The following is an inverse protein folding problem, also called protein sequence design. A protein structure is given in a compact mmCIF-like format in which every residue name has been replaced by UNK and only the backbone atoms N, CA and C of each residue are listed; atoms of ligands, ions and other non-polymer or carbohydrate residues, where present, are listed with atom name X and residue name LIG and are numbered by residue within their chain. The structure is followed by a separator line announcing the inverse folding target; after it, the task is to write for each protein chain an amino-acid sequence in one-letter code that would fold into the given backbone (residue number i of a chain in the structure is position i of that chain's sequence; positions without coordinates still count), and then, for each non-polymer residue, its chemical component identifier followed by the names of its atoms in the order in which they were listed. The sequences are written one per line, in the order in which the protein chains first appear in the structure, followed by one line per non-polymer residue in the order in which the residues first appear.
data_IF_745442333444
#
_entry.id   IF_745442333444
#
_cell.length_a   1.000
_cell.length_b   1.000
_cell.length_c   1.000
_cell.angle_alpha   90.00
_cell.angle_beta   90.00
_cell.angle_gamma   90.00
#
_symmetry.space_group_name_H-M   'P 1'
#
loop_
_entity.id
_entity.type
_entity.pdbx_description
1 polymer ?
#
# COMPACT_ATOMS: atom_id res chain seq x y z
N UNK A 1 -30.88 4.34 -16.13
CA UNK A 1 -29.48 5.35 -15.80
C UNK A 1 -29.59 6.16 -14.48
N UNK A 2 -29.69 5.37 -13.46
CA UNK A 2 -29.65 6.13 -11.79
C UNK A 2 -28.07 5.49 -11.58
N UNK A 3 -27.48 5.36 -12.00
CA UNK A 3 -25.88 5.15 -11.25
C UNK A 3 -25.04 6.36 -10.91
N UNK A 4 -25.26 7.46 -11.00
CA UNK A 4 -23.76 8.26 -11.41
C UNK A 4 -23.78 9.09 -9.93
N UNK A 5 -24.56 9.07 -9.06
CA UNK A 5 -23.96 9.52 -7.61
C UNK A 5 -23.15 9.10 -6.68
N UNK A 6 -23.23 7.78 -6.91
CA UNK A 6 -22.22 7.38 -5.85
C UNK A 6 -21.25 6.51 -6.48
N UNK A 7 -20.99 6.54 -7.76
CA UNK A 7 -19.64 6.33 -8.42
C UNK A 7 -18.96 7.59 -8.51
N UNK A 8 -19.19 9.03 -8.73
CA UNK A 8 -18.89 9.94 -8.90
C UNK A 8 -18.34 10.61 -7.51
N UNK A 9 -18.88 10.21 -6.23
CA UNK A 9 -18.17 10.47 -5.19
C UNK A 9 -16.49 9.94 -4.64
N UNK A 10 -16.99 8.37 -5.86
CA UNK A 10 -15.80 7.66 -4.97
C UNK A 10 -14.76 7.94 -6.03
N UNK A 11 -14.85 8.89 -7.07
CA UNK A 11 -14.10 9.32 -7.80
C UNK A 11 -12.84 10.35 -7.37
N UNK A 12 -14.37 10.97 -6.67
CA UNK A 12 -13.66 12.56 -6.36
C UNK A 12 -12.92 12.18 -5.50
N UNK A 13 -12.91 11.35 -4.28
CA UNK A 13 -12.50 11.29 -3.30
C UNK A 13 -11.13 10.27 -3.05
N UNK A 14 -10.98 9.81 -4.42
CA UNK A 14 -9.78 9.01 -4.73
C UNK A 14 -9.03 9.49 -5.60
N UNK A 15 -9.32 11.28 -6.03
CA UNK A 15 -8.96 12.15 -6.24
C UNK A 15 -8.49 12.77 -5.24
N UNK A 16 -9.29 13.34 -4.79
CA UNK A 16 -8.32 13.98 -3.62
C UNK A 16 -7.49 13.42 -2.64
N UNK A 17 -8.24 11.87 -2.33
CA UNK A 17 -7.42 10.98 -1.75
C UNK A 17 -5.13 11.07 -2.36
N UNK A 18 -5.36 10.95 -4.16
CA UNK A 18 -4.11 11.02 -4.38
C UNK A 18 -3.15 12.71 -4.08
N UNK A 19 -4.15 13.06 -4.13
CA UNK A 19 -3.52 14.90 -3.92
C UNK A 19 -2.87 15.19 -2.67
N UNK A 20 -3.87 14.59 -1.53
CA UNK A 20 -3.56 15.09 -0.45
C UNK A 20 -2.67 14.11 0.03
N UNK A 21 -2.83 12.62 -0.25
CA UNK A 21 -2.05 11.72 0.09
C UNK A 21 -0.45 11.78 -0.69
N UNK A 22 -0.40 12.53 -1.96
CA UNK A 22 0.92 12.28 -2.58
C UNK A 22 1.70 13.85 -1.79
N UNK A 23 0.76 15.14 -1.87
CA UNK A 23 1.37 16.28 -0.77
C UNK A 23 2.00 15.67 0.52
N UNK A 24 1.66 14.70 1.51
CA UNK A 24 1.75 14.36 2.89
C UNK A 24 3.12 13.66 2.35
N UNK A 25 3.34 12.47 1.52
CA UNK A 25 4.26 11.35 1.21
C UNK A 25 5.20 12.34 0.36
N UNK A 26 5.11 13.09 -0.25
CA UNK A 26 6.38 13.88 -0.46
C UNK A 26 7.28 14.81 -0.05
N UNK A 27 6.35 15.19 1.56
CA UNK A 27 6.99 15.55 2.32
C UNK A 27 7.40 15.03 3.69
N UNK A 28 6.85 13.59 3.62
CA UNK A 28 7.65 12.62 4.51
C UNK A 28 8.45 12.29 3.38
N UNK A 29 8.75 12.20 2.57
CA UNK A 29 9.86 11.52 1.40
C UNK A 29 10.07 9.83 1.86
N UNK A 30 8.91 9.31 1.51
CA UNK A 30 8.30 7.79 1.98
C UNK A 30 9.60 7.29 1.40
N UNK A 31 9.73 7.33 -0.02
CA UNK A 31 10.25 6.65 -1.08
C UNK A 31 11.65 6.86 -1.13
N UNK A 32 12.44 8.34 -0.65
CA UNK A 32 13.75 8.26 -0.63
C UNK A 32 13.91 7.60 0.81
N UNK A 33 13.33 7.28 1.85
CA UNK A 33 13.51 6.15 3.02
C UNK A 33 13.54 5.02 2.48
N UNK A 34 12.48 4.31 1.73
CA UNK A 34 12.53 3.20 1.27
C UNK A 34 14.23 2.86 -0.01
N UNK A 35 14.81 4.10 -0.59
CA UNK A 35 15.81 3.40 -1.40
C UNK A 35 16.99 4.11 -0.41
N UNK A 36 16.96 4.51 0.45
CA UNK A 36 18.33 4.80 1.10
C UNK A 36 18.09 3.40 2.53
N UNK A 37 17.03 2.92 2.50
CA UNK A 37 17.26 1.21 3.47
C UNK A 37 17.54 0.10 2.46
N UNK A 38 17.00 0.83 1.12
CA UNK A 38 17.12 -0.25 -0.13
C UNK A 38 18.89 -0.81 -0.26
N UNK A 39 19.46 0.70 -0.61
CA UNK A 39 20.78 0.89 -0.84
C UNK A 39 21.93 0.65 0.25
N UNK A 40 21.30 0.92 1.84
CA UNK A 40 21.76 0.23 2.71
C UNK A 40 22.10 -1.20 3.34
N UNK A 41 21.39 -1.87 2.81
CA UNK A 41 20.93 -3.05 2.12
C UNK A 41 21.56 -3.81 1.28
N UNK A 42 21.95 -3.11 0.37
CA UNK A 42 22.67 -2.98 -1.05
C UNK A 42 24.47 -3.09 -0.43
N UNK A 43 24.46 -1.96 0.02
CA UNK A 43 26.11 -2.51 0.52
C UNK A 43 26.60 -3.31 1.30
N UNK A 44 25.02 -4.07 2.26
CA UNK A 44 25.80 -5.15 2.90
C UNK A 44 26.12 -6.81 1.93
N UNK A 45 24.24 -6.77 1.44
CA UNK A 45 24.27 -8.52 0.74
C UNK A 45 24.46 -8.32 -0.58
N UNK A 46 24.86 -7.40 -1.40
CA UNK A 46 24.86 -7.41 -2.52
C UNK A 46 26.42 -7.19 -3.28
N UNK A 47 26.38 -7.16 -4.22
CA UNK A 47 27.44 -6.96 -5.31
C UNK A 47 27.30 -5.39 -6.19
N UNK A 48 28.70 -5.07 -6.01
CA UNK A 48 28.49 -3.38 -6.90
C UNK A 48 27.95 -4.17 -8.23
N UNK A 49 27.21 -2.61 -8.29
CA UNK A 49 26.12 -2.45 -9.67
C UNK A 49 24.81 -3.28 -9.70
N UNK A 50 24.04 -3.79 -8.60
CA UNK A 50 22.55 -4.91 -8.54
C UNK A 50 21.43 -3.47 -8.65
N UNK A 51 20.60 -4.65 -9.20
CA UNK A 51 18.70 -3.77 -9.12
C UNK A 51 18.44 -4.07 -8.16
N UNK A 52 19.28 -4.25 -6.75
CA UNK A 52 18.67 -4.49 -5.29
C UNK A 52 18.31 -3.50 -4.79
N UNK A 53 18.47 -2.42 -4.85
CA UNK A 53 17.57 -1.07 -3.95
C UNK A 53 16.64 -0.93 -5.30
N UNK A 54 16.09 -1.16 -6.37
CA UNK A 54 14.72 -1.24 -7.31
C UNK A 54 14.06 -2.32 -6.79
N UNK A 55 14.65 -3.48 -6.91
CA UNK A 55 13.75 -4.58 -6.25
C UNK A 55 13.19 -4.56 -5.32
N UNK A 56 13.82 -3.92 -3.61
CA UNK A 56 13.21 -3.78 -2.54
C UNK A 56 11.82 -3.00 -2.49
N UNK A 57 12.47 -1.74 -3.20
CA UNK A 57 11.48 -0.18 -3.59
C UNK A 57 9.70 -0.69 -3.71
N UNK A 58 10.15 -1.70 -4.57
CA UNK A 58 9.04 -2.10 -5.67
C UNK A 58 8.22 -2.95 -5.31
N UNK A 59 9.06 -4.42 -4.37
CA UNK A 59 8.46 -5.18 -4.21
C UNK A 59 7.75 -5.14 -3.14
N UNK A 60 7.99 -3.75 -2.29
CA UNK A 60 7.74 -3.20 -0.61
C UNK A 60 6.30 -2.60 -1.31
N UNK A 61 6.20 -1.65 -2.41
CA UNK A 61 5.23 -1.02 -2.73
C UNK A 61 4.29 -1.61 -3.11
N UNK A 62 4.73 -2.46 -3.89
CA UNK A 62 3.61 -3.60 -4.64
C UNK A 62 2.52 -4.11 -3.43
N UNK A 63 3.27 -4.74 -2.47
CA UNK A 63 2.88 -5.61 -1.45
C UNK A 63 1.95 -5.05 -0.36
N UNK A 64 2.39 -3.64 0.05
CA UNK A 64 2.09 -2.69 0.81
C UNK A 64 0.74 -1.86 0.34
N UNK A 65 1.10 -1.54 -0.61
CA UNK A 65 -0.55 -0.72 -1.80
C UNK A 65 -2.33 -1.88 -1.50
N UNK A 66 -2.15 -2.75 -1.63
CA UNK A 66 -3.18 -3.48 -1.31
C UNK A 66 -3.91 -3.69 -0.06
N UNK A 67 -5.71 -2.83 -0.10
CA UNK A 67 -6.25 -2.91 0.64
C UNK A 67 -6.07 -4.21 1.24
N UNK A 68 -6.22 -5.46 0.81
CA UNK A 68 -5.97 -6.59 1.67
C UNK A 68 -5.17 -6.93 2.90
N UNK A 69 -4.07 -6.39 1.92
CA UNK A 69 -3.05 -6.19 3.51
C UNK A 69 -3.56 -5.60 4.63
N UNK A 70 -4.32 -4.68 4.55
CA UNK A 70 -4.95 -3.71 5.73
C UNK A 70 -5.64 -4.70 6.25
N UNK A 71 -6.84 -4.83 5.23
CA UNK A 71 -8.14 -5.55 5.52
C UNK A 71 -7.51 -7.06 6.33
N UNK A 72 -6.58 -8.12 5.63
CA UNK A 72 -6.47 -9.17 6.39
C UNK A 72 -5.74 -9.04 7.63
N UNK A 73 -4.83 -7.96 7.62
CA UNK A 73 -4.31 -7.99 9.37
C UNK A 73 -4.95 -7.36 10.44
N UNK A 74 -5.97 -6.50 10.20
CA UNK A 74 -6.95 -6.43 11.08
C UNK A 74 -8.01 -7.81 11.13
N UNK A 75 -8.61 -8.03 10.27
CA UNK A 75 -8.83 -9.82 10.29
C UNK A 75 -8.57 -10.39 11.34
N UNK A 76 -6.77 -10.75 11.10
CA UNK A 76 -6.23 -11.42 12.21
C UNK A 76 -6.26 -10.94 13.49
N UNK A 77 -5.76 -9.47 13.61
CA UNK A 77 -5.71 -9.09 14.99
C UNK A 77 -7.12 -8.74 15.79
N UNK A 78 -7.97 -9.08 15.11
CA UNK A 78 -9.40 -8.95 16.06
C UNK A 78 -10.14 -10.29 16.35
N UNK A 79 -10.04 -11.31 15.20
CA UNK A 79 -10.66 -12.03 14.85
C UNK A 79 -9.48 -14.10 15.12
N UNK A 80 -8.65 -13.48 15.04
CA UNK A 80 -7.67 -14.70 15.07
C UNK A 80 -7.71 -14.82 13.38
N UNK A 81 -8.30 -14.32 12.26
CA UNK A 81 -8.40 -15.11 10.94
C UNK A 81 -8.00 -14.49 9.88
N UNK A 82 -6.63 -15.28 9.78
CA UNK A 82 -5.72 -15.08 8.89
C UNK A 82 -5.54 -15.41 7.35
N UNK A 83 -7.11 -15.41 6.88
CA UNK A 83 -7.50 -16.39 5.90
C UNK A 83 -7.18 -15.75 4.52
N UNK A 84 -7.42 -13.92 4.53
CA UNK A 84 -7.40 -13.37 3.63
C UNK A 84 -5.73 -12.80 3.77
N UNK A 85 -4.80 -13.11 4.67
CA UNK A 85 -3.33 -12.70 4.45
C UNK A 85 -2.92 -14.21 3.99
N UNK A 86 -3.09 -15.34 4.16
CA UNK A 86 -2.74 -16.53 3.86
C UNK A 86 -2.65 -16.25 1.95
N UNK A 87 -4.28 -16.10 2.03
CA UNK A 87 -4.56 -15.85 0.24
C UNK A 87 -3.59 -14.55 -0.50
N UNK A 88 -3.21 -13.42 0.52
CA UNK A 88 -2.63 -12.64 0.08
C UNK A 88 -1.05 -12.97 -0.19
N UNK A 89 -0.74 -13.85 0.77
CA UNK A 89 0.49 -14.59 0.88
C UNK A 89 1.07 -14.87 -0.39
N UNK A 90 0.00 -15.31 -0.77
CA UNK A 90 -0.02 -16.67 -2.03
C UNK A 90 0.49 -15.63 -3.36
N UNK A 91 0.05 -15.09 -3.30
CA UNK A 91 0.54 -13.68 -3.94
C UNK A 91 1.17 -12.70 -4.34
N UNK A 92 1.62 -13.03 -3.15
CA UNK A 92 2.66 -12.04 -2.73
C UNK A 92 4.06 -13.12 -3.09
N UNK A 93 3.79 -14.06 -2.63
CA UNK A 93 4.69 -15.21 -3.20
C UNK A 93 5.25 -15.81 -4.83
N UNK A 94 4.06 -15.39 -5.57
CA UNK A 94 4.14 -15.76 -6.84
C UNK A 94 4.64 -14.46 -7.67
N UNK A 95 4.50 -13.48 -7.21
CA UNK A 95 4.79 -12.26 -7.63
C UNK A 95 6.39 -11.79 -7.19
N UNK A 96 6.72 -12.54 -6.24
CA UNK A 96 7.95 -12.63 -5.90
C UNK A 96 8.80 -12.83 -6.87
N UNK A 97 8.70 -14.74 -6.97
CA UNK A 97 9.48 -15.18 -8.12
C UNK A 97 9.45 -14.55 -9.30
N UNK A 98 8.42 -13.68 -9.92
CA UNK A 98 8.66 -12.81 -11.10
C UNK A 98 9.41 -11.61 -10.82
N UNK A 99 9.34 -10.93 -9.69
CA UNK A 99 10.03 -9.55 -9.37
C UNK A 99 11.66 -9.93 -9.50
N UNK A 100 11.86 -11.39 -8.56
CA UNK A 100 12.96 -11.88 -8.35
C UNK A 100 13.80 -12.23 -9.42
N UNK A 101 13.58 -12.42 -10.35
CA UNK A 101 13.87 -13.11 -12.05
C UNK A 101 14.83 -11.74 -12.60
N UNK A 102 13.59 -10.65 -12.61
CA UNK A 102 13.71 -9.19 -13.25
C UNK A 102 14.29 -8.38 -12.35
N UNK A 103 14.74 -7.91 -10.83
CA UNK A 103 15.14 -6.67 -9.85
C UNK A 103 16.29 -7.71 -9.09
N UNK A 104 16.15 -8.59 -8.98
CA UNK A 104 17.33 -9.92 -7.95
C UNK A 104 17.06 -9.47 -7.07
N UNK A 105 17.66 -10.25 -5.94
CA UNK A 105 17.49 -10.53 -4.55
C UNK A 105 16.82 -9.27 -3.36
N UNK A 106 16.99 -8.58 -4.15
CA UNK A 106 16.80 -7.16 -3.37
C UNK A 106 14.71 -7.42 -2.88
N UNK A 107 14.45 -8.41 -3.43
CA UNK A 107 12.66 -8.48 -3.56
C UNK A 107 12.86 -9.16 -2.25
N UNK A 108 13.14 -10.20 -2.10
CA UNK A 108 13.41 -10.69 -0.55
C UNK A 108 13.30 -9.91 0.70
N UNK A 109 13.93 -9.04 0.67
CA UNK A 109 13.84 -7.87 1.73
C UNK A 109 12.83 -7.40 1.77
N UNK A 110 11.78 -7.31 0.89
CA UNK A 110 10.62 -6.58 1.25
C UNK A 110 9.82 -7.33 2.34
N UNK A 111 10.00 -8.01 2.56
CA UNK A 111 9.71 -9.18 3.60
C UNK A 111 9.03 -7.69 4.63
N UNK A 112 10.50 -7.10 5.00
CA UNK A 112 10.31 -6.44 6.39
C UNK A 112 9.83 -5.15 6.44
N UNK A 113 9.16 -4.27 5.36
CA UNK A 113 8.48 -3.39 5.04
C UNK A 113 6.94 -3.56 5.13
N UNK A 114 7.08 -4.94 4.69
CA UNK A 114 5.10 -5.61 5.07
C UNK A 114 5.43 -6.22 6.11
N UNK A 115 6.00 -6.77 6.98
CA UNK A 115 6.36 -6.87 8.32
C UNK A 115 5.93 -5.85 9.42
N UNK A 116 6.36 -4.84 8.90
CA UNK A 116 6.28 -4.03 9.92
C UNK A 116 5.12 -3.06 9.73
N UNK A 117 4.65 -2.92 8.03
CA UNK A 117 3.04 -2.73 7.78
C UNK A 117 2.31 -2.99 8.23
N UNK A 118 2.02 -4.77 7.91
CA UNK A 118 1.15 -5.32 8.32
C UNK A 118 0.92 -5.60 9.76
N UNK A 119 2.07 -6.01 10.45
CA UNK A 119 2.17 -6.05 12.10
C UNK A 119 2.01 -5.30 12.98
N UNK A 120 2.12 -3.67 12.47
CA UNK A 120 1.99 -2.48 13.19
C UNK A 120 0.19 -2.53 13.03
N UNK A 121 -0.57 -3.10 12.09
CA UNK A 121 -2.02 -3.01 11.76
C UNK A 121 -2.63 -3.91 12.38
N UNK A 122 -1.74 -5.10 12.68
CA UNK A 122 -2.56 -5.96 13.42
C UNK A 122 -2.52 -5.82 14.82
N UNK A 123 -1.80 -5.16 15.28
CA UNK A 123 -1.37 -4.64 16.89
C UNK A 123 -2.26 -4.03 17.23
N UNK A 124 -2.55 -2.94 16.31
CA UNK A 124 -3.72 -1.58 16.41
C UNK A 124 -5.39 -1.88 16.20
N UNK A 125 -5.69 -3.18 15.62
CA UNK A 125 -6.74 -3.92 15.15
C UNK A 125 -8.16 -3.45 15.98
N UNK A 126 -8.01 -3.36 17.07
CA UNK A 126 -8.98 -3.81 18.05
C UNK A 126 -9.34 -1.87 18.10
N UNK A 127 -8.78 -0.80 17.94
CA UNK A 127 -8.87 0.43 17.67
C UNK A 127 -9.27 0.90 16.36
N UNK A 128 -9.10 0.26 14.84
CA UNK A 128 -9.10 0.17 14.02
C UNK A 128 -10.67 -0.21 13.39
N UNK A 129 -11.38 -0.82 13.93
CA UNK A 129 -12.21 -1.89 13.79
C UNK A 129 -13.42 -1.16 13.35
N UNK A 130 -13.94 -0.18 13.95
CA UNK A 130 -15.24 0.33 13.82
C UNK A 130 -15.17 1.46 12.79
N UNK A 131 -13.65 1.87 12.26
CA UNK A 131 -13.76 2.85 11.12
C UNK A 131 -13.45 2.18 9.37
N UNK A 132 -13.50 0.93 9.69
CA UNK A 132 -13.12 0.17 8.34
C UNK A 132 -15.03 -0.75 7.99
N UNK A 133 -15.64 -0.16 7.54
CA UNK A 133 -16.88 -0.55 6.86
C UNK A 133 -16.38 -1.18 5.60
N UNK A 134 -17.59 -1.49 4.87
CA UNK A 134 -16.87 -2.42 3.41
C UNK A 134 -16.89 -0.79 2.35
N UNK A 135 -17.71 -0.18 2.66
CA UNK A 135 -17.38 1.64 1.78
C UNK A 135 -15.88 1.80 1.68
N UNK A 136 -15.03 2.07 2.88
CA UNK A 136 -13.97 2.39 3.37
C UNK A 136 -13.08 1.76 2.55
N UNK A 137 -13.03 0.26 2.84
CA UNK A 137 -12.20 -0.58 2.00
C UNK A 137 -12.36 -0.74 0.62
N UNK A 138 -13.47 -0.93 -0.25
CA UNK A 138 -13.55 -0.33 -1.54
C UNK A 138 -12.86 0.89 -1.92
N UNK A 139 -13.30 1.97 -1.17
CA UNK A 139 -12.46 3.41 -1.34
C UNK A 139 -10.95 3.08 -1.61
N UNK A 140 -10.39 2.62 -0.48
CA UNK A 140 -8.95 2.35 -0.10
C UNK A 140 -8.31 0.91 -1.51
N UNK A 141 -8.99 0.07 -1.83
CA UNK A 141 -8.64 -0.29 -3.07
C UNK A 141 -9.21 0.08 -4.24
N UNK A 142 -9.65 1.36 -4.20
CA UNK A 142 -9.96 2.22 -5.93
C UNK A 142 -8.24 3.00 -5.42
N UNK A 143 -8.50 3.69 -4.72
CA UNK A 143 -6.78 4.03 -4.48
C UNK A 143 -5.63 3.55 -4.80
N UNK A 144 -5.50 1.95 -3.98
CA UNK A 144 -4.48 1.33 -4.23
C UNK A 144 -4.34 0.39 -5.65
N UNK A 145 -5.71 -0.02 -6.13
CA UNK A 145 -5.42 -0.29 -7.57
C UNK A 145 -4.77 0.94 -8.39
N UNK A 146 -4.96 2.36 -8.35
CA UNK A 146 -4.57 3.16 -9.16
C UNK A 146 -2.92 3.34 -8.97
N UNK A 147 -2.48 3.08 -7.43
CA UNK A 147 -1.23 3.14 -7.05
C UNK A 147 -0.48 2.29 -7.57
N UNK A 148 -1.28 0.30 -7.83
CA UNK A 148 -0.69 -0.69 -8.23
C UNK A 148 -0.82 -0.42 -10.16
N UNK A 149 -1.04 0.38 -10.45
CA UNK A 149 -1.57 0.60 -12.46
C UNK A 149 0.04 1.45 -12.45
N UNK A 150 0.31 2.85 -11.31
CA UNK A 150 1.50 3.67 -11.60
C UNK A 150 2.86 2.94 -11.30
N UNK A 151 2.92 2.05 -10.60
CA UNK A 151 3.89 0.98 -10.33
C UNK A 151 4.12 -0.04 -11.61
N UNK A 152 2.84 -0.32 -12.12
CA UNK A 152 3.46 -0.94 -13.57
C UNK A 152 3.73 -0.25 -14.93
N UNK A 153 3.32 1.12 -14.90
CA UNK A 153 3.73 1.80 -15.37
C UNK A 153 5.38 2.38 -15.16
N UNK A 154 5.90 1.82 -13.85
CA UNK A 154 7.10 2.14 -13.64
C UNK A 154 8.37 1.34 -14.46
N UNK A 155 7.47 -0.02 -13.92
CA UNK A 155 8.10 -1.67 -14.80
C UNK A 155 8.02 -1.69 -16.23
N UNK A 156 7.22 -0.55 -16.56
CA UNK A 156 7.32 -0.87 -18.43
C UNK A 156 8.10 0.05 -18.58
N UNK A 157 8.69 0.76 -17.69
CA UNK A 157 9.55 2.02 -18.59
C UNK A 157 8.90 3.19 -18.60
N UNK A 158 8.00 3.23 -18.47
CA UNK A 158 6.79 4.54 -19.38
C UNK A 158 7.25 5.42 -19.01
N UNK A 159 7.00 5.46 -17.35
CA UNK A 159 7.58 6.52 -16.35
C UNK A 159 8.32 6.34 -15.62
N UNK A 160 8.91 7.59 -14.64
CA UNK A 160 9.31 7.50 -13.44
C UNK A 160 8.26 7.94 -11.98
N UNK A 161 7.33 7.56 -11.62
CA UNK A 161 6.35 8.23 -11.07
C UNK A 161 7.14 7.51 -9.79
N UNK A 162 7.13 8.48 -8.88
CA UNK A 162 7.47 8.39 -6.98
C UNK A 162 6.27 7.64 -6.21
N UNK A 163 6.09 6.39 -6.63
CA UNK A 163 4.36 6.00 -6.08
C UNK A 163 4.94 5.64 -4.41
N UNK A 164 6.39 5.20 -4.15
CA UNK A 164 6.23 5.36 -2.63
C UNK A 164 5.79 6.56 -2.12
N UNK A 165 6.03 7.90 -2.32
CA UNK A 165 5.45 9.09 -1.91
C UNK A 165 3.80 9.45 -2.19
N UNK A 166 3.31 8.48 -2.87
CA UNK A 166 1.81 8.47 -3.14
C UNK A 166 0.98 7.05 -2.19
N UNK A 167 2.23 6.66 -1.54
CA UNK A 167 1.26 5.50 -0.82
C UNK A 167 0.62 6.02 0.74
N UNK A 168 0.87 7.05 1.23
CA UNK A 168 0.08 7.75 2.30
C UNK A 168 -1.99 8.13 1.52
N UNK A 169 -1.82 8.01 0.36
CA UNK A 169 -3.14 8.31 -0.36
C UNK A 169 -4.28 7.28 -0.07
N UNK A 170 -4.09 5.91 0.21
CA UNK A 170 -4.50 5.07 0.76
C UNK A 170 -5.30 5.07 2.09
N UNK A 171 -4.54 5.94 2.84
CA UNK A 171 -5.32 5.93 4.08
C UNK A 171 -6.02 7.24 3.81
N UNK A 172 -6.20 8.18 2.90
CA UNK A 172 -7.24 9.09 3.18
C UNK A 172 -8.13 9.16 3.45
N UNK A 173 -8.75 7.84 2.46
CA UNK A 173 -10.58 7.86 2.64
C UNK A 173 -10.80 7.14 4.38
N UNK A 174 -9.80 6.45 4.63
CA UNK A 174 -9.90 6.25 6.50
C UNK A 174 -9.98 7.43 7.13
N UNK A 175 -9.03 8.48 7.27
CA UNK A 175 -9.05 9.66 7.89
C UNK A 175 -10.60 10.28 7.63
N UNK A 176 -10.82 10.30 6.26
CA UNK A 176 -11.91 11.75 6.13
C UNK A 176 -13.18 10.26 6.77
N UNK A 177 -13.36 9.54 6.51
CA UNK A 177 -14.33 8.78 7.51
C UNK A 177 -14.18 8.81 8.93
N UNK A 178 -13.34 8.30 9.70
CA UNK A 178 -12.98 8.92 10.98
C UNK A 178 -13.60 10.38 11.23
N UNK A 179 -13.31 11.64 10.45
CA UNK A 179 -13.60 12.75 10.55
C UNK A 179 -14.96 12.59 10.87
N UNK A 180 -15.73 12.12 9.68
CA UNK A 180 -17.23 12.15 9.05
C UNK A 180 -17.85 11.61 10.81
N UNK A 181 -17.31 10.46 10.96
CA UNK A 181 -17.81 10.17 12.52
C UNK A 181 -17.90 11.15 13.48
N UNK A 182 -16.47 11.37 13.43
CA UNK A 182 -16.36 12.44 15.13
C UNK A 182 -17.07 13.82 14.88
N UNK A 183 -17.40 14.06 13.68
CA UNK A 183 -18.43 15.35 13.39
C UNK A 183 -19.78 15.09 13.42
N UNK A 184 -20.05 13.95 13.52
CA UNK A 184 -21.95 13.56 14.18
C UNK A 184 -22.58 13.17 13.00
N UNK A 185 -21.99 13.55 11.66
CA UNK A 185 -22.49 13.72 10.41
C UNK A 185 -23.07 12.14 9.78
N UNK A 186 -22.22 11.15 10.08
CA UNK A 186 -22.75 9.76 10.35
C UNK A 186 -24.27 9.40 10.50
N UNK A 187 -25.16 9.81 10.09
CA UNK A 187 -26.57 9.17 10.12
C UNK A 187 -27.07 8.53 8.47
#
# INVERSE_FOLDING_TARGET
VAGNGLERQFVMLMIASMVIGGITGELLQIEAGLEKAGQWFEKKFARPESTFAQGFVTASLVYCVGAMAIVGALEDGLAGNATTLFSKSILDGVTAVIFTAGMGMGVALSALPVFIYQGSITLLAGVLRPFLTATVIQQMSLVGGVLIFAIGLNLLEITRIKVGNLLPAIFIPLFYYILLILFGLGG
#
